data_IF_792819535191
#
_entry.id   IF_792819535191
#
_cell.length_a   1.000
_cell.length_b   1.000
_cell.length_c   1.000
_cell.angle_alpha   90.00
_cell.angle_beta   90.00
_cell.angle_gamma   90.00
#
_symmetry.space_group_name_H-M   'P 1'
#
loop_
_entity.id
_entity.type
_entity.pdbx_description
1 polymer ?
#
# COMPACT_ATOMS: atom_id res chain seq x y z
N UNK A 1 17.99 10.55 4.72
CA UNK A 1 17.85 8.87 3.91
C UNK A 1 19.40 8.63 3.10
N UNK A 2 20.29 8.14 3.87
CA UNK A 2 21.09 7.74 3.54
C UNK A 2 21.05 5.98 3.42
N UNK A 3 21.38 6.11 1.50
CA UNK A 3 21.54 4.58 0.97
C UNK A 3 22.78 3.82 1.38
N UNK A 4 23.08 3.96 2.41
CA UNK A 4 24.83 3.52 2.94
C UNK A 4 24.81 2.00 3.41
N UNK A 5 23.98 1.76 4.30
CA UNK A 5 23.88 0.16 4.56
C UNK A 5 22.90 -0.75 3.82
N UNK A 6 23.05 -0.82 2.61
CA UNK A 6 22.33 -1.93 2.10
C UNK A 6 23.84 -2.53 1.08
N UNK A 7 24.73 -3.30 1.83
CA UNK A 7 25.94 -3.86 1.76
C UNK A 7 25.41 -5.13 0.41
N UNK A 8 24.69 -4.97 -0.63
CA UNK A 8 24.03 -6.30 -1.78
C UNK A 8 23.97 -5.59 -2.39
N UNK A 9 23.92 -6.22 -3.98
CA UNK A 9 24.10 -6.19 -4.89
C UNK A 9 23.00 -5.48 -5.40
N UNK A 10 23.51 -3.85 -6.28
CA UNK A 10 22.22 -3.13 -6.54
C UNK A 10 20.62 -3.63 -7.15
N UNK A 11 21.20 -4.69 -8.40
CA UNK A 11 20.58 -5.49 -9.14
C UNK A 11 19.59 -6.41 -8.33
N UNK A 12 20.39 -7.27 -7.58
CA UNK A 12 19.30 -7.73 -6.54
C UNK A 12 18.30 -7.30 -5.48
N UNK A 13 18.69 -5.93 -5.25
CA UNK A 13 17.68 -5.08 -4.19
C UNK A 13 16.73 -4.86 -5.26
N UNK A 14 17.60 -4.35 -6.75
CA UNK A 14 16.16 -3.93 -7.69
C UNK A 14 15.02 -4.85 -8.05
N UNK A 15 15.58 -6.09 -8.30
CA UNK A 15 15.13 -7.33 -8.65
C UNK A 15 13.50 -7.79 -7.57
N UNK A 16 14.48 -7.60 -6.24
CA UNK A 16 13.49 -8.50 -5.25
C UNK A 16 12.25 -7.32 -4.48
N UNK A 17 12.67 -5.63 -5.16
CA UNK A 17 11.33 -4.70 -4.05
C UNK A 17 10.42 -4.98 -5.61
N UNK A 18 10.90 -5.05 -6.60
CA UNK A 18 9.83 -5.05 -8.22
C UNK A 18 8.71 -6.36 -7.94
N UNK A 19 9.63 -7.87 -7.69
CA UNK A 19 8.59 -8.81 -7.03
C UNK A 19 7.93 -8.33 -6.07
N UNK A 20 8.37 -7.63 -4.95
CA UNK A 20 7.52 -7.01 -3.68
C UNK A 20 6.33 -6.35 -4.22
N UNK A 21 6.19 -5.61 -5.19
CA UNK A 21 5.77 -4.21 -5.74
C UNK A 21 4.59 -5.62 -6.68
N UNK A 22 5.20 -6.51 -7.52
CA UNK A 22 3.89 -6.78 -8.15
C UNK A 22 3.34 -8.00 -7.44
N UNK A 23 3.31 -7.87 -5.96
CA UNK A 23 2.34 -9.08 -4.95
C UNK A 23 2.77 -10.63 -4.67
N UNK A 24 4.44 -11.01 -4.75
CA UNK A 24 5.02 -11.64 -4.45
C UNK A 24 4.69 -11.85 -3.14
N UNK A 25 4.76 -12.52 -2.45
CA UNK A 25 5.11 -12.90 -0.93
C UNK A 25 6.44 -12.75 0.05
N UNK A 26 6.51 -11.90 0.78
CA UNK A 26 7.99 -11.75 1.44
C UNK A 26 9.03 -13.18 1.52
N UNK A 27 8.13 -14.10 1.80
CA UNK A 27 8.49 -15.25 1.98
C UNK A 27 9.13 -15.78 0.38
N UNK A 28 8.26 -15.98 -0.75
CA UNK A 28 8.65 -16.22 -1.94
C UNK A 28 9.89 -15.53 -2.80
N UNK A 29 9.92 -14.64 -2.30
CA UNK A 29 10.99 -13.69 -2.63
C UNK A 29 12.35 -13.88 -2.20
N UNK A 30 12.11 -14.08 -1.08
CA UNK A 30 13.46 -14.72 -0.01
C UNK A 30 14.09 -16.07 -0.89
N UNK A 31 13.18 -16.95 -0.97
CA UNK A 31 13.12 -18.29 -1.18
C UNK A 31 14.31 -17.98 -2.70
N UNK A 32 13.35 -17.09 -3.38
CA UNK A 32 14.09 -16.25 -5.05
C UNK A 32 14.78 -16.04 -5.15
N UNK A 33 15.65 -15.13 -4.26
CA UNK A 33 16.54 -14.45 -4.22
C UNK A 33 17.87 -14.74 -3.13
N UNK A 34 17.30 -15.77 -2.57
CA UNK A 34 18.21 -16.28 -1.51
C UNK A 34 18.30 -14.99 -0.25
N UNK A 35 17.58 -14.12 0.04
CA UNK A 35 17.55 -12.95 0.75
C UNK A 35 16.33 -13.45 2.30
N UNK A 36 17.11 -13.46 3.62
CA UNK A 36 17.23 -13.50 4.59
C UNK A 36 15.36 -12.61 4.83
N UNK A 37 14.70 -12.70 5.59
CA UNK A 37 13.37 -12.47 5.52
C UNK A 37 13.28 -11.52 6.10
N UNK A 38 14.22 -10.99 7.61
CA UNK A 38 13.88 -9.95 8.31
C UNK A 38 14.93 -8.85 7.58
N UNK A 39 15.68 -9.09 6.66
CA UNK A 39 16.46 -8.43 5.64
C UNK A 39 15.22 -7.65 4.30
N UNK A 40 14.11 -8.52 4.23
CA UNK A 40 13.39 -7.98 2.95
C UNK A 40 12.20 -7.05 4.01
N UNK A 41 11.68 -7.58 5.08
CA UNK A 41 10.88 -6.79 6.07
C UNK A 41 11.61 -5.42 6.15
N UNK A 42 13.27 -5.41 6.45
CA UNK A 42 13.66 -4.22 6.74
C UNK A 42 12.77 -3.15 5.51
N UNK A 43 13.15 -3.28 4.43
CA UNK A 43 12.98 -3.13 3.41
C UNK A 43 11.80 -1.70 3.17
N UNK A 44 10.91 -2.51 3.42
CA UNK A 44 8.99 -2.29 3.43
C UNK A 44 9.07 -1.30 3.93
N UNK A 45 9.52 -0.41 5.38
CA UNK A 45 9.12 0.84 5.76
C UNK A 45 9.95 1.79 4.93
N UNK A 46 11.05 2.26 4.99
CA UNK A 46 11.55 3.09 3.73
C UNK A 46 10.77 3.36 2.94
N UNK A 47 10.53 2.11 1.89
CA UNK A 47 9.97 1.84 0.59
C UNK A 47 8.75 2.27 0.69
N UNK A 48 7.92 2.04 1.65
CA UNK A 48 6.45 2.44 1.71
C UNK A 48 6.40 4.51 2.01
N UNK A 49 7.18 4.84 2.70
CA UNK A 49 7.35 5.82 3.29
C UNK A 49 7.88 6.92 1.49
N UNK A 50 8.71 5.98 0.96
CA UNK A 50 9.07 6.89 -0.56
C UNK A 50 7.69 6.71 -1.34
N UNK A 51 7.19 5.48 -1.51
CA UNK A 51 5.93 5.52 -2.09
C UNK A 51 4.76 6.86 -1.64
N UNK A 52 4.87 6.77 -0.45
CA UNK A 52 3.72 7.74 0.31
C UNK A 52 4.06 9.58 -0.12
N UNK A 53 5.74 9.61 -0.24
CA UNK A 53 6.38 10.76 -0.59
C UNK A 53 5.80 11.15 -2.03
N UNK A 54 6.01 10.14 -2.51
CA UNK A 54 5.71 10.02 -4.41
C UNK A 54 3.80 10.59 -4.40
N UNK A 55 2.98 9.96 -3.68
CA UNK A 55 1.97 9.65 -3.92
C UNK A 55 1.70 11.15 -3.68
N UNK A 56 2.02 11.32 -2.60
CA UNK A 56 2.37 13.07 -2.16
C UNK A 56 2.43 13.87 -2.82
N UNK A 57 3.05 14.08 -3.93
CA UNK A 57 3.87 14.66 -4.23
C UNK A 57 2.82 15.00 -5.85
N UNK A 58 2.81 14.38 -6.27
CA UNK A 58 1.61 13.81 -7.82
C UNK A 58 0.00 14.07 -7.05
N UNK A 59 -0.25 13.70 -6.29
CA UNK A 59 -1.69 13.62 -5.83
C UNK A 59 -1.94 15.18 -5.56
N UNK A 60 -1.61 16.21 -6.26
CA UNK A 60 -2.07 17.72 -5.57
C UNK A 60 -2.44 18.61 -6.65
N UNK A 61 -3.27 19.10 -5.92
CA UNK A 61 -4.18 20.34 -7.26
C UNK A 61 -4.53 19.44 -8.33
N UNK A 62 -5.36 18.36 -7.97
CA UNK A 62 -6.13 17.31 -9.22
C UNK A 62 -7.03 18.34 -9.68
N UNK A 63 -7.56 18.75 -10.63
CA UNK A 63 -8.07 19.51 -11.67
C UNK A 63 -9.35 18.36 -12.24
N UNK A 64 -9.41 17.39 -11.66
CA UNK A 64 -10.31 16.45 -12.41
C UNK A 64 -11.67 16.47 -12.68
N UNK A 65 -12.15 16.38 -13.58
CA UNK A 65 -13.69 16.89 -13.82
C UNK A 65 -14.46 15.47 -13.98
N UNK A 66 -14.18 14.21 -14.03
CA UNK A 66 -14.62 12.96 -13.95
C UNK A 66 -13.02 12.34 -12.84
N UNK A 67 -13.44 11.26 -12.02
CA UNK A 67 -12.45 10.37 -11.75
C UNK A 67 -13.57 8.76 -11.34
N UNK A 68 -12.68 8.19 -11.57
CA UNK A 68 -12.96 6.64 -11.77
C UNK A 68 -12.83 6.25 -10.36
N UNK A 69 -13.51 5.40 -9.42
CA UNK A 69 -13.34 4.97 -7.89
C UNK A 69 -13.61 3.09 -8.64
N UNK A 70 -12.59 2.49 -8.42
CA UNK A 70 -13.42 0.86 -8.23
C UNK A 70 -13.67 0.75 -6.94
N UNK A 71 -14.09 -0.10 -6.35
CA UNK A 71 -13.93 -0.82 -4.96
C UNK A 71 -13.61 0.18 -3.74
N UNK A 72 -14.42 1.18 -3.63
CA UNK A 72 -13.86 2.04 -2.40
C UNK A 72 -14.62 0.81 -1.00
N UNK A 73 -13.54 0.39 -0.04
CA UNK A 73 -14.06 0.25 0.54
C UNK A 73 -13.49 0.90 2.19
N UNK A 74 -14.41 1.48 2.61
CA UNK A 74 -14.41 2.86 3.81
C UNK A 74 -15.51 2.49 4.81
N UNK A 75 -15.51 2.17 5.93
CA UNK A 75 -16.66 2.25 6.89
C UNK A 75 -17.17 3.22 7.58
N UNK A 76 -18.83 3.00 6.99
CA UNK A 76 -20.17 3.57 6.60
C UNK A 76 -20.39 3.50 7.89
N UNK A 77 -20.48 4.71 9.10
CA UNK A 77 -21.63 5.08 10.36
C UNK A 77 -23.00 4.89 9.93
N UNK A 78 -22.88 4.08 9.05
CA UNK A 78 -24.75 3.84 8.94
C UNK A 78 -25.05 2.44 8.48
N UNK A 79 -24.83 2.07 10.31
CA UNK A 79 -25.80 0.91 10.43
C UNK A 79 -26.78 0.34 11.10
N UNK A 80 -27.36 -0.48 10.89
CA UNK A 80 -28.92 -0.69 10.93
C UNK A 80 -28.79 -0.38 12.55
N UNK A 81 -28.01 -0.10 13.34
CA UNK A 81 -27.95 0.06 14.87
C UNK A 81 -28.53 1.39 14.81
N UNK A 82 -27.92 2.48 13.80
CA UNK A 82 -27.23 4.36 14.14
C UNK A 82 -28.58 4.35 13.35
N UNK A 83 -29.20 3.86 12.45
CA UNK A 83 -30.90 4.57 11.89
C UNK A 83 -31.47 5.31 12.46
N UNK A 84 -32.25 6.17 12.32
CA UNK A 84 -32.85 6.97 12.91
C UNK A 84 -34.41 6.49 13.06
N UNK A 85 -35.01 7.25 13.80
CA UNK A 85 -36.43 6.27 14.24
C UNK A 85 -37.39 6.96 12.70
N UNK A 86 -36.90 7.51 11.75
CA UNK A 86 -37.67 7.73 10.64
C UNK A 86 -37.40 6.41 9.92
N UNK A 87 -36.10 6.53 9.45
CA UNK A 87 -35.16 5.71 8.91
C UNK A 87 -35.64 4.51 8.92
N UNK A 88 -35.71 3.78 10.22
CA UNK A 88 -36.24 2.23 10.71
C UNK A 88 -37.72 2.17 10.40
N UNK A 89 -38.50 2.80 10.27
CA UNK A 89 -39.85 2.81 9.41
C UNK A 89 -39.58 2.74 8.07
N UNK A 90 -38.91 3.00 7.39
CA UNK A 90 -38.75 2.77 5.63
C UNK A 90 -37.95 1.84 5.42
N UNK A 91 -37.54 1.28 6.09
CA UNK A 91 -36.11 -0.10 5.36
C UNK A 91 -37.06 -1.19 5.78
N UNK A 92 -38.39 -1.53 5.98
CA UNK A 92 -39.26 -2.56 6.14
C UNK A 92 -39.86 -2.96 4.43
#
# INVERSE_FOLDING_TARGET
MKFEDWHRDEATYRYAVTALAEGLALRTVGRLFGLDKDTLCSWLPPLGEHCENLMSYFFRDLHLRECQLDELWTFVYKKEDQLDPIEQLLSV
#
